data_IF_310924920732
#
_entry.id   IF_310924920732
#
_cell.length_a   1.000
_cell.length_b   1.000
_cell.length_c   1.000
_cell.angle_alpha   90.00
_cell.angle_beta   90.00
_cell.angle_gamma   90.00
#
_symmetry.space_group_name_H-M   'P 1'
#
loop_
_entity.id
_entity.type
_entity.pdbx_description
1 polymer ?
#
# COMPACT_ATOMS: atom_id res chain seq x y z
N UNK A 1 8.85 -15.72 27.89
CA UNK A 1 9.44 -16.99 28.83
C UNK A 1 10.57 -16.43 29.89
N UNK A 2 10.70 -16.53 31.19
CA UNK A 2 12.07 -16.07 31.79
C UNK A 2 12.64 -17.14 31.69
N UNK A 3 14.04 -17.19 31.29
CA UNK A 3 15.24 -18.48 31.77
C UNK A 3 15.57 -18.24 33.15
N UNK A 4 15.03 -19.50 33.63
CA UNK A 4 15.77 -20.33 34.90
C UNK A 4 16.82 -20.96 34.64
N UNK A 5 18.02 -20.72 35.81
CA UNK A 5 19.15 -21.17 35.29
C UNK A 5 19.36 -22.78 36.48
N UNK A 6 19.37 -23.79 36.47
CA UNK A 6 18.98 -24.35 37.26
C UNK A 6 20.49 -25.58 37.44
N UNK A 7 21.15 -25.65 38.72
CA UNK A 7 22.37 -26.25 38.78
C UNK A 7 21.81 -27.78 38.49
N UNK A 8 22.76 -28.58 38.00
CA UNK A 8 22.95 -30.03 37.32
C UNK A 8 23.56 -30.79 38.65
N UNK A 9 23.94 -30.40 39.30
CA UNK A 9 24.20 -31.04 40.60
C UNK A 9 23.47 -30.97 41.61
N UNK A 10 22.95 -30.01 41.95
CA UNK A 10 22.27 -29.96 43.57
C UNK A 10 20.91 -29.66 43.03
N UNK A 11 20.24 -29.51 41.49
CA UNK A 11 18.49 -28.91 41.52
C UNK A 11 18.34 -27.79 41.95
N UNK A 12 19.20 -26.96 42.50
CA UNK A 12 19.01 -25.76 42.79
C UNK A 12 18.73 -24.64 41.37
N UNK A 13 17.81 -23.42 41.58
CA UNK A 13 16.87 -22.80 40.49
C UNK A 13 17.76 -21.38 40.63
N UNK A 14 18.20 -20.43 39.71
CA UNK A 14 18.90 -19.61 39.96
C UNK A 14 17.79 -18.42 38.50
N UNK A 15 17.97 -16.84 39.15
CA UNK A 15 17.75 -16.48 38.21
C UNK A 15 18.54 -15.96 36.70
N UNK A 16 19.80 -15.77 36.99
CA UNK A 16 20.63 -15.76 36.19
C UNK A 16 21.90 -16.57 35.93
N UNK A 17 22.81 -16.61 35.24
CA UNK A 17 23.66 -17.36 35.06
C UNK A 17 24.85 -17.22 35.50
N UNK A 18 25.08 -15.96 35.96
CA UNK A 18 26.41 -15.54 36.98
C UNK A 18 25.68 -15.77 38.35
N UNK A 19 24.38 -16.01 38.60
CA UNK A 19 24.38 -16.29 39.97
C UNK A 19 24.53 -17.79 40.24
N UNK A 20 24.31 -18.64 39.45
CA UNK A 20 24.52 -20.31 39.14
C UNK A 20 26.18 -20.44 38.99
N UNK A 21 26.96 -19.42 38.47
CA UNK A 21 28.32 -19.38 38.79
C UNK A 21 29.05 -19.55 40.05
N UNK A 22 28.48 -17.99 40.25
CA UNK A 22 29.31 -18.04 41.57
C UNK A 22 28.40 -19.25 42.52
N UNK A 23 27.65 -19.92 42.51
CA UNK A 23 26.72 -21.14 43.19
C UNK A 23 27.71 -21.89 43.01
N UNK A 24 28.15 -22.63 42.00
CA UNK A 24 28.79 -23.32 41.45
C UNK A 24 30.40 -23.46 42.11
N UNK A 25 31.12 -21.89 41.59
CA UNK A 25 32.38 -21.77 42.37
C UNK A 25 32.31 -22.15 44.32
N UNK A 26 31.18 -21.37 44.73
CA UNK A 26 31.05 -21.33 46.43
C UNK A 26 30.98 -23.09 46.77
N UNK A 27 30.07 -23.53 46.62
CA UNK A 27 29.09 -24.42 46.85
C UNK A 27 30.21 -25.78 46.50
N UNK A 28 30.27 -25.85 45.07
CA UNK A 28 30.98 -26.87 44.49
C UNK A 28 31.98 -27.26 44.30
N UNK A 29 32.97 -25.88 44.71
CA UNK A 29 34.69 -25.69 44.50
C UNK A 29 35.02 -26.20 42.71
N UNK A 30 34.02 -25.81 42.01
CA UNK A 30 34.17 -26.49 40.57
C UNK A 30 34.69 -24.83 39.71
N UNK A 31 35.15 -24.80 38.79
CA UNK A 31 35.40 -23.72 37.74
C UNK A 31 33.96 -23.82 36.56
N UNK A 32 33.64 -22.66 36.04
CA UNK A 32 32.90 -22.73 34.70
C UNK A 32 32.98 -24.14 33.89
N UNK A 33 34.41 -24.33 33.79
CA UNK A 33 34.87 -25.21 32.51
C UNK A 33 34.37 -26.54 33.46
N UNK A 34 35.51 -27.47 34.18
CA UNK A 34 35.26 -28.15 34.73
C UNK A 34 33.75 -28.63 35.36
N UNK A 35 32.95 -27.70 35.36
CA UNK A 35 31.78 -27.84 35.62
C UNK A 35 30.82 -27.92 34.48
N UNK A 36 31.20 -27.26 33.75
CA UNK A 36 31.21 -27.89 31.75
C UNK A 36 31.14 -29.67 31.30
N UNK A 37 32.75 -29.23 31.27
CA UNK A 37 33.29 -30.81 31.29
C UNK A 37 32.78 -31.72 31.70
N UNK A 38 32.21 -31.75 32.87
CA UNK A 38 31.80 -33.33 33.72
C UNK A 38 30.41 -33.07 33.90
N UNK A 39 29.22 -32.20 33.24
CA UNK A 39 27.78 -32.23 33.76
C UNK A 39 27.40 -31.73 31.95
N UNK A 40 27.78 -30.92 31.05
CA UNK A 40 27.26 -30.67 30.25
C UNK A 40 28.02 -30.71 28.57
N UNK A 41 28.65 -31.16 29.03
CA UNK A 41 30.18 -31.41 27.41
C UNK A 41 29.50 -32.75 26.83
N UNK A 42 28.87 -32.50 25.43
CA UNK A 42 28.67 -33.78 24.20
C UNK A 42 29.74 -34.35 23.93
N UNK A 43 29.77 -35.71 23.08
CA UNK A 43 30.42 -36.48 22.46
C UNK A 43 31.05 -35.53 20.95
N UNK A 44 32.40 -35.01 20.98
CA UNK A 44 33.23 -34.67 20.22
C UNK A 44 33.50 -33.34 20.52
N UNK A 45 32.56 -32.37 20.85
CA UNK A 45 32.54 -31.23 21.96
C UNK A 45 34.21 -31.08 22.11
N UNK A 46 34.60 -29.79 21.59
CA UNK A 46 36.14 -28.97 22.07
C UNK A 46 36.86 -29.57 21.26
N UNK A 47 36.56 -30.06 19.83
CA UNK A 47 37.16 -30.34 18.87
C UNK A 47 37.42 -29.73 17.72
N UNK A 48 38.46 -28.88 17.07
CA UNK A 48 38.30 -28.25 16.18
C UNK A 48 37.46 -28.82 14.36
N UNK A 49 36.91 -28.69 13.97
CA UNK A 49 36.54 -29.21 12.51
C UNK A 49 37.21 -29.46 11.27
N UNK A 50 38.22 -28.46 11.21
CA UNK A 50 39.49 -28.20 10.68
C UNK A 50 40.75 -29.12 10.89
N UNK A 51 41.18 -29.21 12.08
CA UNK A 51 42.52 -29.65 12.68
C UNK A 51 42.42 -30.56 13.55
N UNK A 52 41.31 -30.99 13.96
CA UNK A 52 41.16 -31.61 15.52
C UNK A 52 41.78 -31.14 17.06
N UNK A 53 42.23 -29.67 16.67
CA UNK A 53 42.81 -28.73 18.05
C UNK A 53 42.07 -29.08 19.08
N UNK A 54 42.22 -28.68 20.32
CA UNK A 54 41.42 -28.45 21.02
C UNK A 54 40.89 -27.17 20.59
N UNK A 55 39.28 -26.92 21.58
CA UNK A 55 38.80 -25.33 21.13
C UNK A 55 38.19 -25.07 22.19
N UNK A 56 37.96 -23.58 22.54
CA UNK A 56 37.88 -22.57 23.81
C UNK A 56 36.73 -22.78 23.88
N UNK A 57 35.90 -23.00 25.74
CA UNK A 57 34.44 -22.88 26.01
C UNK A 57 34.59 -21.29 25.86
N UNK A 58 33.54 -21.46 25.18
CA UNK A 58 32.86 -20.15 24.84
C UNK A 58 31.83 -19.76 26.26
N UNK A 59 30.70 -20.62 26.71
CA UNK A 59 30.17 -20.35 27.55
C UNK A 59 29.17 -21.50 28.08
N UNK A 60 28.77 -21.52 29.00
CA UNK A 60 28.24 -22.97 29.37
C UNK A 60 26.69 -23.30 28.67
N UNK A 61 26.22 -22.17 27.95
CA UNK A 61 24.71 -22.34 27.23
C UNK A 61 24.96 -23.17 25.55
N UNK A 62 26.66 -22.30 25.00
CA UNK A 62 26.82 -22.23 23.88
C UNK A 62 27.73 -23.57 23.41
N UNK A 63 28.53 -23.93 24.85
CA UNK A 63 29.63 -24.54 24.67
C UNK A 63 30.70 -24.28 24.07
N UNK A 64 31.97 -25.21 23.80
CA UNK A 64 33.19 -25.06 22.84
C UNK A 64 32.76 -24.43 21.73
N UNK A 65 33.48 -23.46 21.24
CA UNK A 65 33.34 -23.20 19.78
C UNK A 65 33.81 -24.40 18.85
N UNK A 66 33.56 -24.18 17.33
CA UNK A 66 33.41 -25.20 16.56
C UNK A 66 34.91 -25.07 15.84
N UNK A 67 35.19 -24.00 15.97
CA UNK A 67 37.10 -24.04 15.55
C UNK A 67 37.86 -23.54 16.68
N UNK A 68 39.11 -24.03 16.34
CA UNK A 68 40.16 -23.10 17.44
C UNK A 68 40.84 -21.90 17.29
N UNK A 69 40.67 -21.34 15.67
CA UNK A 69 40.81 -19.96 15.59
C UNK A 69 40.07 -19.51 14.51
N UNK A 70 40.01 -18.17 13.57
CA UNK A 70 39.97 -18.02 12.64
C UNK A 70 40.10 -18.67 11.26
N UNK A 71 41.40 -18.80 11.06
CA UNK A 71 42.07 -19.31 9.71
C UNK A 71 41.48 -20.79 9.35
N UNK A 72 41.62 -21.77 10.87
CA UNK A 72 40.56 -22.93 10.59
C UNK A 72 39.18 -22.34 10.29
N UNK A 73 38.62 -21.47 10.81
CA UNK A 73 37.22 -21.61 10.20
C UNK A 73 37.08 -20.96 8.39
N UNK A 74 37.72 -20.22 7.67
CA UNK A 74 38.21 -19.95 6.94
C UNK A 74 38.69 -20.98 5.98
N UNK A 75 39.78 -21.55 6.29
CA UNK A 75 40.38 -23.06 5.44
C UNK A 75 39.53 -23.90 5.31
N UNK A 76 38.30 -23.97 6.21
CA UNK A 76 36.78 -24.96 6.79
C UNK A 76 36.12 -24.89 5.31
N UNK A 77 35.47 -23.47 5.48
CA UNK A 77 34.62 -22.58 4.57
C UNK A 77 35.25 -23.20 3.25
N UNK A 78 36.41 -22.76 2.95
CA UNK A 78 37.24 -22.74 1.43
C UNK A 78 37.21 -24.48 0.88
N UNK A 79 37.89 -24.93 1.78
CA UNK A 79 37.85 -26.36 0.92
C UNK A 79 36.64 -26.98 0.69
N UNK A 80 35.14 -26.98 1.44
CA UNK A 80 34.02 -27.76 1.17
C UNK A 80 33.46 -26.16 0.04
N UNK A 81 33.64 -25.33 -0.20
CA UNK A 81 33.53 -24.62 -1.32
C UNK A 81 34.07 -25.26 -2.86
N UNK A 82 35.40 -25.14 -2.84
CA UNK A 82 35.56 -26.63 -3.77
C UNK A 82 35.25 -28.27 -4.03
N UNK A 83 34.56 -28.34 -2.71
CA UNK A 83 33.93 -29.87 -2.82
C UNK A 83 33.21 -29.78 -3.58
N UNK A 84 32.19 -28.33 -3.19
CA UNK A 84 30.48 -28.47 -4.07
C UNK A 84 30.60 -28.14 -5.51
N UNK A 85 31.91 -27.44 -5.51
CA UNK A 85 31.79 -26.80 -7.45
C UNK A 85 32.37 -27.98 -8.20
N UNK A 86 33.28 -29.29 -7.54
CA UNK A 86 33.13 -30.70 -8.72
C UNK A 86 32.33 -31.42 -8.91
N UNK A 87 31.03 -31.06 -8.33
CA UNK A 87 29.60 -32.11 -8.88
C UNK A 87 28.98 -31.42 -9.98
N UNK A 88 29.01 -32.03 -11.91
CA UNK A 88 28.37 -31.03 -12.35
C UNK A 88 26.93 -31.52 -12.68
N UNK A 89 26.25 -30.66 -12.28
CA UNK A 89 24.67 -30.58 -11.94
C UNK A 89 23.97 -30.85 -12.76
N UNK A 90 24.41 -30.14 -14.84
CA UNK A 90 23.22 -30.62 -15.87
C UNK A 90 24.18 -30.86 -16.72
N UNK A 91 23.72 -31.48 -17.40
CA UNK A 91 23.94 -32.56 -18.98
C UNK A 91 23.53 -31.99 -20.35
N UNK A 92 25.40 -31.81 -20.54
CA UNK A 92 24.90 -31.28 -21.78
C UNK A 92 24.30 -32.10 -23.11
N UNK A 93 23.30 -31.21 -23.97
CA UNK A 93 22.96 -32.85 -25.08
C UNK A 93 23.87 -32.64 -26.43
N UNK A 94 24.76 -31.90 -26.46
CA UNK A 94 25.63 -32.18 -27.69
C UNK A 94 26.83 -32.62 -26.94
N UNK A 95 27.55 -32.49 -26.17
CA UNK A 95 28.83 -33.01 -25.81
C UNK A 95 28.51 -34.14 -24.47
N UNK A 96 27.31 -34.51 -23.96
CA UNK A 96 26.81 -35.33 -22.98
C UNK A 96 27.81 -35.20 -21.80
N UNK A 97 28.94 -33.84 -21.41
CA UNK A 97 29.09 -33.89 -20.54
C UNK A 97 28.44 -33.37 -19.37
N UNK A 98 28.71 -33.59 -18.16
CA UNK A 98 28.13 -32.69 -16.71
C UNK A 98 29.29 -31.56 -16.56
N UNK A 99 28.18 -30.53 -16.60
CA UNK A 99 28.57 -28.96 -16.41
C UNK A 99 27.93 -28.33 -15.36
N UNK A 100 28.26 -27.47 -14.41
CA UNK A 100 27.53 -26.80 -13.82
C UNK A 100 26.35 -25.44 -13.84
N UNK A 101 27.33 -24.77 -15.15
CA UNK A 101 26.45 -23.70 -15.96
C UNK A 101 26.33 -24.36 -17.23
N UNK A 102 25.28 -25.00 -17.71
CA UNK A 102 24.88 -25.19 -19.32
C UNK A 102 24.63 -24.08 -19.97
N UNK A 103 24.14 -22.75 -19.23
CA UNK A 103 24.34 -21.38 -20.78
C UNK A 103 25.60 -21.03 -20.83
N UNK A 104 26.37 -20.91 -19.84
CA UNK A 104 28.01 -20.52 -20.10
C UNK A 104 28.69 -21.43 -21.24
N UNK A 105 28.61 -23.13 -20.73
CA UNK A 105 29.21 -23.98 -21.52
C UNK A 105 28.38 -23.99 -23.10
N UNK A 106 27.31 -24.26 -22.86
CA UNK A 106 26.42 -24.07 -24.62
C UNK A 106 27.36 -22.88 -25.29
N UNK A 107 26.93 -21.56 -24.63
CA UNK A 107 27.51 -20.06 -25.44
C UNK A 107 29.25 -20.47 -26.45
N UNK A 108 30.17 -21.07 -24.98
CA UNK A 108 31.74 -21.03 -25.06
C UNK A 108 32.17 -21.98 -25.96
N UNK A 109 31.78 -23.06 -25.81
CA UNK A 109 31.77 -24.05 -26.44
C UNK A 109 31.40 -25.02 -27.67
N UNK A 110 30.01 -24.66 -27.82
CA UNK A 110 28.89 -24.70 -28.80
C UNK A 110 28.81 -23.65 -29.85
N UNK A 111 28.91 -22.23 -29.04
CA UNK A 111 28.51 -21.48 -30.18
C UNK A 111 27.77 -21.31 -30.39
N UNK A 112 26.50 -21.37 -29.85
CA UNK A 112 24.48 -21.79 -29.77
C UNK A 112 24.27 -20.87 -28.55
N UNK A 113 23.07 -19.67 -29.06
CA UNK A 113 22.60 -18.98 -27.52
C UNK A 113 21.34 -20.18 -26.84
N UNK A 114 20.99 -19.82 -25.30
CA UNK A 114 20.42 -20.44 -25.00
C UNK A 114 19.16 -20.93 -25.35
N UNK A 115 18.60 -20.03 -26.43
CA UNK A 115 17.48 -19.91 -26.97
C UNK A 115 17.48 -21.10 -27.90
N UNK A 116 18.46 -21.13 -28.96
CA UNK A 116 18.74 -21.90 -29.93
C UNK A 116 18.93 -23.60 -29.18
N UNK A 117 19.72 -23.72 -28.10
CA UNK A 117 19.79 -24.84 -27.49
C UNK A 117 18.36 -25.13 -26.81
N UNK A 118 17.83 -24.92 -26.64
CA UNK A 118 16.36 -24.97 -26.03
C UNK A 118 15.49 -25.15 -26.74
N UNK A 119 14.97 -24.61 -27.88
CA UNK A 119 14.19 -24.71 -29.24
C UNK A 119 13.97 -26.11 -29.40
N UNK A 120 16.09 -26.20 -29.84
CA UNK A 120 16.29 -27.56 -30.39
C UNK A 120 16.06 -28.80 -29.55
N UNK A 121 16.43 -28.96 -28.09
CA UNK A 121 16.53 -30.06 -27.43
C UNK A 121 15.82 -29.95 -26.26
N UNK A 122 14.93 -29.54 -25.84
CA UNK A 122 14.27 -28.97 -25.26
C UNK A 122 12.81 -28.15 -24.86
N UNK A 123 12.50 -27.76 -25.93
CA UNK A 123 10.99 -27.10 -26.02
C UNK A 123 10.31 -28.05 -26.50
N UNK A 124 8.78 -28.41 -25.46
CA UNK A 124 7.72 -28.77 -25.82
C UNK A 124 6.91 -28.67 -26.76
N UNK A 125 6.09 -29.62 -27.41
CA UNK A 125 4.94 -29.07 -28.40
C UNK A 125 3.80 -28.32 -27.93
N UNK A 126 3.30 -27.10 -28.40
CA UNK A 126 2.69 -25.87 -28.29
C UNK A 126 3.60 -24.87 -27.13
N UNK A 127 5.05 -25.06 -26.73
CA UNK A 127 5.43 -24.11 -25.71
C UNK A 127 5.40 -23.19 -26.62
N UNK A 128 6.01 -21.71 -26.05
CA UNK A 128 6.40 -20.44 -26.73
C UNK A 128 5.56 -19.61 -27.48
N UNK A 129 4.00 -20.12 -27.45
CA UNK A 129 2.73 -19.31 -27.78
C UNK A 129 2.01 -19.42 -26.77
N UNK A 130 1.20 -18.21 -26.74
CA UNK A 130 -0.03 -17.29 -26.19
C UNK A 130 -1.28 -18.22 -26.12
N UNK A 131 -1.95 -18.96 -25.37
CA UNK A 131 -2.76 -19.26 -25.15
C UNK A 131 -4.46 -18.35 -25.45
N UNK A 132 -4.22 -17.17 -25.26
CA UNK A 132 -4.66 -16.34 -24.93
C UNK A 132 -5.16 -15.44 -26.66
N UNK A 133 -4.14 -15.21 -27.43
CA UNK A 133 -3.88 -14.15 -28.75
C UNK A 133 -3.50 -14.98 -29.11
N UNK A 134 -2.77 -16.23 -29.16
CA UNK A 134 -1.80 -17.36 -30.18
C UNK A 134 -0.72 -16.16 -30.70
N UNK A 135 -0.15 -15.32 -30.15
CA UNK A 135 1.43 -14.88 -30.39
C UNK A 135 2.66 -15.47 -29.46
N UNK A 136 3.90 -15.24 -30.41
CA UNK A 136 4.75 -15.83 -30.10
C UNK A 136 5.38 -15.14 -28.60
N UNK A 137 5.96 -15.58 -27.22
CA UNK A 137 5.79 -15.56 -25.50
C UNK A 137 7.50 -15.42 -25.86
N UNK A 138 7.96 -14.59 -24.63
CA UNK A 138 9.07 -14.67 -24.73
C UNK A 138 10.14 -15.74 -24.12
N UNK A 139 11.12 -15.67 -24.48
CA UNK A 139 12.00 -16.85 -23.91
C UNK A 139 12.48 -16.38 -22.84
N UNK A 140 12.62 -17.09 -21.46
CA UNK A 140 12.53 -16.24 -20.38
C UNK A 140 14.68 -17.07 -20.14
N UNK A 141 14.65 -18.03 -20.48
CA UNK A 141 15.65 -19.28 -20.40
C UNK A 141 15.44 -20.89 -19.92
N UNK A 142 16.81 -21.27 -19.89
CA UNK A 142 16.88 -22.85 -19.94
C UNK A 142 16.16 -23.13 -18.71
N UNK A 143 16.63 -22.42 -17.76
CA UNK A 143 16.38 -23.09 -16.04
C UNK A 143 15.03 -21.87 -15.68
N UNK A 144 14.61 -21.50 -16.14
CA UNK A 144 13.23 -20.25 -15.92
C UNK A 144 11.78 -21.25 -16.55
N UNK A 145 12.40 -22.23 -16.79
CA UNK A 145 11.06 -22.87 -17.43
C UNK A 145 10.61 -22.51 -18.96
N UNK A 146 11.77 -21.91 -19.62
CA UNK A 146 12.02 -21.92 -21.07
C UNK A 146 11.25 -20.44 -21.46
N UNK A 147 10.21 -20.78 -22.19
CA UNK A 147 9.37 -20.08 -22.36
C UNK A 147 7.80 -19.43 -21.52
N UNK A 148 7.42 -17.89 -21.67
CA UNK A 148 6.74 -17.31 -20.66
C UNK A 148 5.32 -18.12 -21.65
N UNK A 149 4.62 -18.60 -20.19
CA UNK A 149 3.12 -19.06 -20.98
C UNK A 149 1.98 -17.79 -21.93
N UNK A 150 2.02 -16.50 -21.15
CA UNK A 150 1.44 -15.66 -21.93
C UNK A 150 2.59 -14.21 -22.42
N UNK A 151 1.90 -13.89 -22.99
CA UNK A 151 2.69 -12.95 -24.22
C UNK A 151 3.26 -11.13 -23.51
N UNK A 152 1.70 -11.30 -22.68
CA UNK A 152 1.60 -9.89 -22.00
C UNK A 152 0.66 -10.46 -21.12
N UNK A 153 1.33 -9.22 -20.14
CA UNK A 153 0.14 -9.24 -18.61
C UNK A 153 -1.30 -9.28 -18.91
N UNK A 154 -1.58 -8.37 -19.59
CA UNK A 154 -2.96 -8.37 -20.18
C UNK A 154 -3.91 -9.84 -20.32
N UNK A 155 -2.63 -10.56 -21.60
CA UNK A 155 -3.03 -12.01 -22.06
C UNK A 155 -3.29 -12.98 -20.26
N UNK A 156 -2.27 -12.61 -19.49
CA UNK A 156 -2.23 -13.38 -18.16
C UNK A 156 -3.30 -13.10 -17.42
N UNK A 157 -3.71 -11.90 -17.45
CA UNK A 157 -4.88 -11.61 -16.69
C UNK A 157 -6.51 -12.31 -17.25
N UNK A 158 -6.39 -11.94 -18.46
CA UNK A 158 -7.39 -12.97 -19.40
C UNK A 158 -7.64 -14.04 -19.47
N UNK A 159 -6.33 -14.66 -19.13
CA UNK A 159 -6.07 -16.50 -19.02
C UNK A 159 -7.68 -16.92 -18.35
N UNK A 160 -8.41 -17.70 -19.17
CA UNK A 160 -9.64 -18.34 -17.93
C UNK A 160 -8.92 -19.36 -17.08
N UNK A 161 -8.38 -19.74 -17.11
CA UNK A 161 -7.60 -20.81 -16.15
C UNK A 161 -7.11 -20.12 -15.04
N UNK A 162 -6.12 -19.16 -15.19
CA UNK A 162 -5.97 -17.87 -14.45
C UNK A 162 -6.90 -17.50 -13.27
N UNK A 163 -7.90 -16.88 -14.13
CA UNK A 163 -9.13 -16.04 -13.64
C UNK A 163 -9.87 -17.14 -12.87
N UNK A 164 -10.13 -18.11 -13.40
CA UNK A 164 -10.83 -19.63 -11.92
C UNK A 164 -9.55 -19.85 -10.92
N UNK A 165 -8.61 -19.67 -11.27
CA UNK A 165 -7.71 -20.11 -9.69
C UNK A 165 -7.91 -19.13 -9.13
N UNK A 166 -7.49 -17.61 -9.55
CA UNK A 166 -8.11 -16.66 -8.52
C UNK A 166 -9.01 -16.65 -7.81
N UNK A 167 -10.63 -16.98 -8.32
CA UNK A 167 -11.87 -17.23 -8.58
C UNK A 167 -11.48 -18.08 -6.98
N UNK A 168 -10.95 -19.37 -7.41
CA UNK A 168 -11.04 -19.96 -6.23
C UNK A 168 -10.51 -20.42 -4.97
N UNK A 169 -9.07 -19.37 -5.18
CA UNK A 169 -7.90 -18.76 -4.15
C UNK A 169 -9.15 -18.09 -2.86
N UNK A 170 -9.66 -17.06 -3.87
CA UNK A 170 -10.78 -15.89 -3.12
C UNK A 170 -11.30 -16.59 -2.28
N UNK A 171 -12.30 -17.67 -2.84
CA UNK A 171 -13.40 -18.46 -2.05
C UNK A 171 -12.57 -19.61 -1.43
N UNK A 172 -11.49 -19.93 -1.14
CA UNK A 172 -10.84 -20.79 -0.22
C UNK A 172 -10.36 -20.01 0.87
N UNK A 173 -9.47 -19.00 1.00
CA UNK A 173 -9.15 -17.60 2.03
C UNK A 173 -10.55 -17.17 2.70
N UNK A 174 -11.03 -16.53 2.08
CA UNK A 174 -11.82 -15.27 2.23
C UNK A 174 -13.76 -15.77 2.43
N UNK A 175 -14.03 -16.68 1.68
CA UNK A 175 -15.48 -17.31 1.24
C UNK A 175 -15.96 -16.35 0.22
N UNK A 176 -15.51 -15.54 -0.37
CA UNK A 176 -15.63 -14.66 -1.64
C UNK A 176 -15.53 -14.67 -2.68
N UNK A 177 -15.97 -15.08 -3.94
CA UNK A 177 -15.71 -14.53 -5.01
C UNK A 177 -14.50 -13.62 -5.56
N UNK A 178 -14.54 -12.17 -5.24
CA UNK A 178 -13.99 -11.07 -5.30
C UNK A 178 -14.26 -10.19 -4.15
N UNK A 179 -12.61 -9.81 -4.28
CA UNK A 179 -12.08 -8.78 -3.04
C UNK A 179 -13.29 -7.92 -2.14
N UNK A 180 -14.16 -7.10 -3.42
CA UNK A 180 -15.35 -6.22 -3.04
C UNK A 180 -15.96 -7.10 -2.29
N UNK A 181 -15.78 -7.55 -0.77
CA UNK A 181 -16.51 -7.87 -0.27
C UNK A 181 -17.19 -6.53 0.82
N UNK A 182 -18.44 -6.53 0.38
CA UNK A 182 -19.68 -5.55 1.03
C UNK A 182 -19.85 -5.31 2.37
N UNK A 183 -19.58 -6.37 2.26
CA UNK A 183 -20.40 -6.92 4.24
C UNK A 183 -19.38 -6.34 4.76
N UNK A 184 -18.57 -7.37 4.89
CA UNK A 184 -16.94 -7.05 5.23
C UNK A 184 -16.86 -6.01 5.20
N UNK A 185 -16.90 -4.90 4.48
CA UNK A 185 -17.01 -3.57 4.45
C UNK A 185 -17.60 -2.45 5.30
N UNK A 186 -19.18 -3.18 5.42
CA UNK A 186 -20.17 -2.34 6.57
C UNK A 186 -19.38 -2.55 7.54
N UNK A 187 -19.25 -3.90 7.84
CA UNK A 187 -19.10 -4.50 9.41
C UNK A 187 -17.52 -3.51 9.85
N UNK A 188 -16.64 -3.36 8.82
CA UNK A 188 -16.04 -2.53 9.25
C UNK A 188 -15.73 -1.33 9.41
N UNK A 189 -16.55 -0.59 8.79
CA UNK A 189 -16.99 0.65 9.09
C UNK A 189 -17.64 0.73 10.19
N UNK A 190 -18.98 0.38 10.75
CA UNK A 190 -19.30 0.39 11.74
C UNK A 190 -18.72 -0.33 12.76
N UNK A 191 -17.72 -0.64 12.88
CA UNK A 191 -16.32 -0.64 13.96
C UNK A 191 -15.81 0.54 13.61
N UNK A 192 -15.30 0.86 13.04
CA UNK A 192 -14.42 2.37 13.20
C UNK A 192 -15.10 3.50 13.39
N UNK A 193 -16.69 3.53 13.35
CA UNK A 193 -17.65 4.56 14.01
C UNK A 193 -17.60 4.34 15.15
N UNK A 194 -17.56 2.98 16.01
CA UNK A 194 -18.07 2.46 17.42
C UNK A 194 -16.80 2.99 18.12
N UNK A 195 -15.64 2.82 17.60
CA UNK A 195 -14.12 2.91 18.03
C UNK A 195 -13.70 4.17 17.85
N UNK A 196 -14.79 5.38 17.29
CA UNK A 196 -14.37 6.48 17.14
C UNK A 196 -13.46 7.10 16.42
N UNK A 197 -12.82 6.21 15.29
CA UNK A 197 -11.53 6.59 14.21
C UNK A 197 -12.31 7.25 12.70
N UNK A 198 -13.76 7.06 12.80
CA UNK A 198 -14.37 7.64 11.89
C UNK A 198 -15.57 8.72 12.06
N UNK A 199 -15.55 9.46 11.87
CA UNK A 199 -16.83 11.14 13.12
C UNK A 199 -17.58 10.54 11.47
N UNK A 200 -18.54 10.16 11.59
CA UNK A 200 -20.16 10.46 11.31
C UNK A 200 -20.41 12.20 10.46
N UNK A 201 -19.27 13.54 11.30
CA UNK A 201 -19.63 14.55 11.00
C UNK A 201 -19.86 14.88 9.11
N UNK A 202 -21.25 15.12 8.70
CA UNK A 202 -21.21 15.56 7.44
C UNK A 202 -20.13 16.45 7.46
N UNK A 203 -18.87 16.11 6.38
CA UNK A 203 -18.19 17.61 5.96
C UNK A 203 -19.18 17.92 5.23
N UNK A 204 -19.53 19.15 5.07
CA UNK A 204 -20.25 20.33 4.57
C UNK A 204 -19.17 20.45 3.28
N UNK A 205 -19.62 19.62 2.53
CA UNK A 205 -18.78 19.93 1.60
C UNK A 205 -18.81 21.67 0.55
N UNK A 206 -18.14 22.40 1.12
CA UNK A 206 -18.31 23.80 1.03
C UNK A 206 -17.08 23.43 0.28
N UNK A 207 -17.11 24.48 -1.01
CA UNK A 207 -16.53 24.78 -2.38
C UNK A 207 -15.36 25.61 -1.68
N UNK A 208 -13.71 25.29 -1.69
CA UNK A 208 -12.75 26.14 -1.91
C UNK A 208 -12.78 27.77 -1.41
N UNK A 209 -13.71 27.89 -3.14
CA UNK A 209 -14.19 29.22 -3.32
C UNK A 209 -15.13 30.02 -2.45
N UNK A 210 -16.47 29.04 -1.78
CA UNK A 210 -16.99 29.62 -1.03
C UNK A 210 -16.38 29.85 0.40
N UNK A 211 -15.59 29.13 1.15
CA UNK A 211 -14.77 29.70 2.17
C UNK A 211 -13.96 30.90 2.22
N UNK A 212 -13.50 31.16 1.07
CA UNK A 212 -12.35 32.04 1.00
C UNK A 212 -13.24 33.69 0.24
N UNK A 213 -14.74 33.38 -0.14
CA UNK A 213 -15.76 35.04 0.11
C UNK A 213 -15.89 34.65 1.03
N UNK A 214 -16.31 34.48 2.33
CA UNK A 214 -16.65 34.25 3.56
C UNK A 214 -15.19 35.24 4.22
N UNK A 215 -14.41 34.24 3.87
CA UNK A 215 -13.00 35.12 4.91
C UNK A 215 -12.64 36.16 4.38
N UNK A 216 -13.08 36.91 3.08
CA UNK A 216 -13.03 38.09 2.73
C UNK A 216 -13.64 39.03 3.02
N UNK A 217 -15.21 38.61 3.24
CA UNK A 217 -16.44 39.07 3.56
C UNK A 217 -16.21 39.81 4.98
N UNK A 218 -15.59 38.72 5.75
CA UNK A 218 -14.93 39.02 7.02
C UNK A 218 -14.45 39.75 7.73
N UNK A 219 -13.31 40.45 6.74
CA UNK A 219 -12.16 41.55 6.93
C UNK A 219 -13.54 42.89 6.76
N UNK A 220 -14.53 42.79 6.29
CA UNK A 220 -15.46 44.11 6.20
C UNK A 220 -16.43 44.52 6.31
N UNK A 221 -16.91 42.98 6.44
CA UNK A 221 -18.63 42.71 7.67
C UNK A 221 -18.19 42.09 8.77
N UNK A 222 -19.48 42.96 9.98
CA UNK A 222 -18.64 42.33 11.22
C UNK A 222 -20.17 41.55 11.94
N UNK A 223 -20.99 41.39 11.33
CA UNK A 223 -22.46 41.16 11.68
C UNK A 223 -22.61 39.74 11.45
N UNK A 224 -23.82 39.28 11.43
CA UNK A 224 -23.99 38.04 11.07
C UNK A 224 -23.56 37.34 9.85
N UNK A 225 -23.23 35.47 9.09
CA UNK A 225 -22.96 35.38 8.37
C UNK A 225 -23.11 33.99 8.30
N UNK A 226 -24.26 33.58 7.68
CA UNK A 226 -24.83 32.33 7.87
C UNK A 226 -24.58 31.30 6.55
N UNK A 227 -24.15 30.50 6.62
CA UNK A 227 -23.92 28.54 5.17
C UNK A 227 -25.08 27.96 5.19
N UNK A 228 -24.93 27.95 4.35
CA UNK A 228 -26.06 26.83 3.65
C UNK A 228 -27.29 26.90 4.12
N UNK A 229 -28.14 28.40 4.30
CA UNK A 229 -29.06 28.31 4.65
C UNK A 229 -30.57 28.14 3.82
N UNK A 230 -31.21 27.02 4.24
CA UNK A 230 -32.47 26.14 3.88
C UNK A 230 -34.00 26.95 4.43
N UNK A 231 -33.73 27.83 5.30
CA UNK A 231 -35.18 28.50 6.13
C UNK A 231 -35.73 29.06 5.56
N UNK A 232 -34.64 30.38 4.84
CA UNK A 232 -35.35 31.54 4.57
C UNK A 232 -35.82 31.38 2.88
N UNK A 233 -35.42 30.58 1.79
CA UNK A 233 -35.77 30.75 0.54
C UNK A 233 -36.74 29.08 0.78
N UNK A 234 -37.85 28.52 1.26
CA UNK A 234 -38.46 27.41 1.36
C UNK A 234 -38.00 26.21 1.52
N UNK A 235 -36.82 26.17 1.70
CA UNK A 235 -36.31 24.59 1.59
C UNK A 235 -34.79 24.87 0.43
N UNK A 236 -35.41 25.45 -0.23
CA UNK A 236 -33.66 26.03 -1.08
C UNK A 236 -32.63 26.53 -0.51
N UNK A 237 -31.32 26.07 -0.90
CA UNK A 237 -29.99 26.32 0.58
C UNK A 237 -29.77 27.72 -0.39
N UNK A 238 -29.22 29.24 0.09
CA UNK A 238 -28.75 29.61 -0.07
C UNK A 238 -26.77 29.23 0.54
N UNK A 239 -26.22 29.64 0.10
CA UNK A 239 -24.52 28.85 -0.14
C UNK A 239 -23.93 29.79 1.14
N UNK A 240 -24.15 31.35 0.90
CA UNK A 240 -23.95 32.48 1.87
C UNK A 240 -25.22 33.61 1.94
N UNK A 241 -25.57 33.68 3.52
CA UNK A 241 -26.45 34.50 3.48
C UNK A 241 -25.96 36.00 5.01
N UNK A 242 -26.31 36.82 4.72
CA UNK A 242 -26.13 37.81 5.14
C UNK A 242 -28.00 38.42 5.45
N UNK A 243 -27.97 37.94 6.73
CA UNK A 243 -29.55 38.61 7.13
C UNK A 243 -29.66 39.96 6.95
N UNK A 244 -28.34 41.12 7.72
CA UNK A 244 -29.10 42.18 8.32
C UNK A 244 -29.12 42.75 7.09
N UNK A 245 -28.30 42.84 5.74
CA UNK A 245 -28.20 43.20 4.43
C UNK A 245 -29.20 42.92 3.38
N UNK A 246 -30.29 41.57 3.92
CA UNK A 246 -30.78 40.96 3.08
C UNK A 246 -30.00 40.44 1.54
N UNK A 247 -28.71 40.00 1.82
CA UNK A 247 -27.87 39.58 0.78
C UNK A 247 -27.56 38.32 1.18
N UNK A 248 -27.91 37.69 -0.23
CA UNK A 248 -28.05 36.10 -0.33
C UNK A 248 -26.90 36.13 -1.78
N UNK A 249 -25.56 35.45 -1.46
CA UNK A 249 -24.62 34.83 -2.82
C UNK A 249 -24.57 33.34 -3.08
N UNK A 250 -24.65 32.93 -4.34
CA UNK A 250 -24.58 31.52 -4.87
C UNK A 250 -23.63 31.00 -5.60
N UNK A 251 -22.55 30.38 -5.24
CA UNK A 251 -21.47 29.80 -6.15
C UNK A 251 -21.56 28.65 -6.50
N UNK A 252 -21.90 29.06 -8.12
CA UNK A 252 -22.68 28.07 -8.59
C UNK A 252 -21.03 27.53 -9.29
N UNK A 253 -20.88 25.85 -9.02
CA UNK A 253 -20.19 25.13 -9.80
C UNK A 253 -20.06 24.78 -11.27
N UNK A 254 -19.50 24.27 -11.60
CA UNK A 254 -19.61 24.17 -13.53
C UNK A 254 -20.62 23.03 -13.69
N UNK A 255 -20.60 21.64 -12.67
CA UNK A 255 -21.36 20.52 -13.21
C UNK A 255 -22.57 20.65 -12.40
N UNK A 256 -22.72 21.48 -11.04
CA UNK A 256 -23.97 21.28 -10.49
C UNK A 256 -24.80 22.35 -10.89
N UNK A 257 -24.33 23.40 -11.70
CA UNK A 257 -25.29 24.18 -12.84
C UNK A 257 -25.52 24.51 -13.61
N UNK A 258 -24.68 23.44 -14.41
CA UNK A 258 -24.84 23.31 -16.05
C UNK A 258 -24.45 24.17 -16.64
N UNK A 259 -23.27 25.27 -16.42
CA UNK A 259 -22.61 26.22 -16.94
C UNK A 259 -23.02 25.97 -18.52
N UNK A 260 -24.03 26.82 -19.13
CA UNK A 260 -23.50 27.09 -20.27
C UNK A 260 -22.53 26.72 -21.27
N UNK A 261 -21.47 27.56 -20.64
CA UNK A 261 -20.42 27.13 -21.45
C UNK A 261 -19.80 25.91 -22.01
N UNK A 262 -20.16 24.65 -21.14
CA UNK A 262 -20.31 23.30 -20.71
C UNK A 262 -21.29 22.60 -21.39
N UNK A 263 -22.66 22.91 -21.40
CA UNK A 263 -23.63 22.09 -21.65
C UNK A 263 -24.50 22.56 -22.16
N UNK A 264 -25.34 21.93 -23.43
CA UNK A 264 -26.35 22.37 -23.81
C UNK A 264 -27.67 22.00 -23.17
N UNK A 265 -28.75 22.82 -23.73
CA UNK A 265 -29.98 22.78 -22.85
C UNK A 265 -30.50 21.14 -23.02
N UNK A 266 -30.05 20.67 -23.56
CA UNK A 266 -30.36 19.07 -24.00
C UNK A 266 -29.93 18.13 -23.09
N UNK A 267 -28.80 18.57 -22.55
CA UNK A 267 -28.06 17.27 -22.05
C UNK A 267 -28.35 16.48 -20.85
N UNK A 268 -27.98 15.61 -20.39
CA UNK A 268 -28.33 15.03 -19.08
C UNK A 268 -27.49 15.14 -18.32
N UNK A 269 -27.20 15.65 -17.10
CA UNK A 269 -26.16 16.26 -16.14
C UNK A 269 -25.98 15.47 -15.30
N UNK A 270 -27.39 15.18 -14.35
CA UNK A 270 -26.96 14.40 -13.10
C UNK A 270 -28.88 14.01 -12.30
N UNK A 271 -28.85 13.48 -11.95
CA UNK A 271 -30.11 12.42 -11.73
C UNK A 271 -31.30 12.44 -12.59
N UNK A 272 -30.69 12.16 -13.84
CA UNK A 272 -31.62 12.32 -15.02
C UNK A 272 -32.30 13.82 -15.42
N UNK A 273 -31.38 14.71 -14.66
CA UNK A 273 -32.09 16.14 -15.43
C UNK A 273 -31.28 16.39 -16.34
N UNK A 274 -32.16 17.13 -17.18
CA UNK A 274 -31.37 18.35 -18.01
C UNK A 274 -30.75 19.29 -17.72
N UNK A 275 -29.82 19.79 -18.23
CA UNK A 275 -29.17 21.21 -18.32
C UNK A 275 -30.45 22.45 -17.94
N UNK A 276 -31.09 22.26 -19.01
CA UNK A 276 -32.62 23.20 -18.74
C UNK A 276 -33.30 23.01 -17.66
N UNK A 277 -33.12 21.82 -17.35
CA UNK A 277 -34.37 21.86 -15.71
C UNK A 277 -33.68 22.48 -14.67
N UNK A 278 -32.32 22.43 -14.70
CA UNK A 278 -31.37 22.55 -13.27
C UNK A 278 -31.22 24.22 -13.85
N UNK A 279 -31.38 25.04 -14.90
CA UNK A 279 -30.98 26.25 -15.20
C UNK A 279 -32.77 26.87 -15.00
N UNK A 280 -33.80 26.22 -14.85
CA UNK A 280 -35.37 26.32 -14.59
C UNK A 280 -35.33 26.27 -13.28
N UNK A 281 -34.78 25.64 -12.47
CA UNK A 281 -34.94 25.71 -11.13
C UNK A 281 -34.26 26.33 -10.31
N UNK A 282 -32.91 26.91 -11.24
CA UNK A 282 -32.15 28.13 -10.74
C UNK A 282 -33.10 29.48 -10.70
N UNK A 283 -33.42 29.68 -12.03
CA UNK A 283 -34.13 30.87 -12.15
C UNK A 283 -35.67 30.89 -10.62
N UNK A 284 -36.34 29.79 -10.28
CA UNK A 284 -37.26 30.07 -9.49
C UNK A 284 -37.13 30.62 -8.57
N UNK A 285 -35.58 29.74 -8.04
CA UNK A 285 -34.91 30.10 -6.60
C UNK A 285 -34.73 31.82 -6.55
N UNK A 286 -33.72 32.78 -7.98
CA UNK A 286 -34.07 33.61 -8.26
C UNK A 286 -35.21 34.92 -7.80
N UNK A 287 -36.16 34.11 -8.58
CA UNK A 287 -37.34 34.93 -8.34
C UNK A 287 -37.93 34.47 -6.67
N UNK A 288 -37.84 33.54 -6.47
CA UNK A 288 -38.39 33.15 -4.85
C UNK A 288 -37.78 34.38 -3.92
N UNK A 289 -36.38 34.35 -4.42
CA UNK A 289 -35.17 35.19 -3.61
C UNK A 289 -35.90 37.12 -3.69
N UNK A 290 -36.31 37.17 -4.89
CA UNK A 290 -36.41 38.47 -5.12
C UNK A 290 -37.63 38.85 -4.10
N UNK A 291 -38.40 37.73 -4.67
CA UNK A 291 -39.84 38.05 -3.92
C UNK A 291 -40.49 38.19 -2.49
N UNK A 292 -39.01 37.86 -1.73
CA UNK A 292 -38.98 38.08 -0.32
C UNK A 292 -38.13 38.93 0.10
N UNK A 293 -37.66 39.86 -1.20
CA UNK A 293 -36.99 41.06 -1.09
C UNK A 293 -35.69 41.06 -0.68
N UNK A 294 -34.91 39.20 -1.17
CA UNK A 294 -33.64 39.63 -1.45
C UNK A 294 -32.95 39.69 -2.16
N UNK A 295 -31.97 40.15 -1.81
CA UNK A 295 -30.67 40.51 -3.12
C UNK A 295 -29.54 39.33 -3.24
N UNK A 296 -30.43 38.17 -4.24
CA UNK A 296 -29.60 36.76 -4.44
C UNK A 296 -28.38 36.92 -5.83
N UNK A 297 -27.27 37.18 -5.56
CA UNK A 297 -26.02 37.06 -6.67
C UNK A 297 -25.88 35.76 -7.04
N UNK A 298 -25.17 35.54 -8.00
CA UNK A 298 -24.93 34.03 -8.39
C UNK A 298 -23.28 34.18 -8.82
N UNK A 299 -22.23 33.61 -8.33
CA UNK A 299 -21.09 33.53 -8.61
C UNK A 299 -20.59 32.47 -9.53
N UNK A 300 -20.29 32.71 -10.73
CA UNK A 300 -20.17 31.40 -11.72
C UNK A 300 -18.47 30.93 -11.24
N UNK A 301 -18.57 29.84 -11.16
CA UNK A 301 -16.98 28.97 -10.81
C UNK A 301 -16.26 29.53 -12.01
N UNK A 302 -16.71 29.99 -13.18
CA UNK A 302 -15.82 30.65 -14.45
C UNK A 302 -15.76 31.55 -14.12
N UNK A 303 -16.23 33.15 -13.57
CA UNK A 303 -16.11 34.04 -13.80
C UNK A 303 -15.51 34.47 -12.33
N UNK A 304 -15.25 33.41 -11.20
CA UNK A 304 -14.33 33.56 -10.41
C UNK A 304 -12.88 33.02 -10.22
N UNK A 305 -12.95 32.11 -11.40
CA UNK A 305 -11.69 32.05 -11.76
C UNK A 305 -10.71 32.29 -12.31
N UNK A 306 -11.29 33.27 -13.59
CA UNK A 306 -10.73 34.21 -14.19
C UNK A 306 -10.81 35.13 -13.67
N UNK A 307 -11.88 35.89 -12.93
CA UNK A 307 -11.46 37.62 -12.73
C UNK A 307 -11.65 37.73 -11.42
N UNK A 308 -11.05 36.74 -10.45
CA UNK A 308 -11.13 36.83 -8.95
C UNK A 308 -11.18 37.85 -8.45
N UNK A 309 -10.56 39.00 -8.56
CA UNK A 309 -10.42 40.29 -8.14
C UNK A 309 -11.40 40.86 -8.58
N UNK A 310 -12.26 41.26 -9.05
CA UNK A 310 -12.94 42.24 -9.76
C UNK A 310 -14.44 41.37 -9.14
N UNK A 311 -14.54 40.30 -9.16
CA UNK A 311 -15.82 39.55 -8.45
C UNK A 311 -15.63 39.94 -6.83
N UNK A 312 -14.55 39.89 -6.30
CA UNK A 312 -14.46 40.17 -4.72
C UNK A 312 -14.61 41.60 -4.53
N UNK A 313 -13.73 42.46 -5.45
CA UNK A 313 -14.19 43.89 -5.60
C UNK A 313 -15.77 44.10 -5.77
N UNK A 314 -16.26 43.65 -6.41
CA UNK A 314 -17.78 43.92 -6.75
C UNK A 314 -19.01 43.64 -5.24
N UNK A 315 -18.62 42.35 -4.96
CA UNK A 315 -19.13 42.69 -3.62
C UNK A 315 -18.79 42.77 -2.88
N UNK A 316 -17.31 43.42 -2.39
CA UNK A 316 -16.78 44.63 -1.30
C UNK A 316 -17.67 45.51 -1.49
N UNK A 317 -17.65 46.47 -2.73
CA UNK A 317 -18.80 47.67 -3.13
C UNK A 317 -20.19 47.34 -2.33
N UNK A 318 -20.56 46.49 -3.05
CA UNK A 318 -22.07 46.42 -2.67
C UNK A 318 -22.64 46.15 -0.83
N UNK A 319 -21.35 45.40 -0.47
CA UNK A 319 -21.75 44.92 0.89
C UNK A 319 -21.12 46.16 1.71
N UNK A 320 -20.37 47.04 1.40
CA UNK A 320 -19.90 48.30 1.93
C UNK A 320 -21.22 49.55 1.83
N UNK A 321 -21.68 49.54 0.50
CA UNK A 321 -22.43 50.51 0.21
C UNK A 321 -24.03 49.90 1.32
N UNK A 322 -24.43 48.77 1.58
CA UNK A 322 -25.55 48.48 2.17
C UNK A 322 -25.25 48.20 3.63
N UNK A 323 -24.18 47.84 4.37
CA UNK A 323 -24.12 48.01 5.51
C UNK A 323 -24.32 49.28 6.05
N UNK A 324 -23.51 50.49 5.34
CA UNK A 324 -23.75 51.89 5.90
C UNK A 324 -24.66 52.53 5.69
N UNK A 325 -26.24 52.22 4.99
CA UNK A 325 -27.66 52.63 4.68
C UNK A 325 -28.00 52.60 5.56
N UNK A 326 -27.96 52.20 6.73
CA UNK A 326 -28.68 52.00 8.14
C UNK A 326 -27.85 53.12 9.14
N UNK A 327 -27.19 54.17 9.02
CA UNK A 327 -27.21 54.89 9.85
C UNK A 327 -28.27 55.90 9.68
#
# INVERSE_FOLDING_TARGET
MKIQWKCVVCEESFKSSNLLYKHIRITHNKTAKEYYDENLKKPNEGKCLNCGNQTKLHNNTIGYLRFCCLKCSTEYKTKNKKIKENVGKYKCKICNKLVNGLGSHIIQFHHITCKEYYDKYLRKPGEGICPVCGKETTFRGIFKGGYLKHCSLLCSNNDIDTLKLKQNTSMKLYGVKNYRNTEKARITLAKHIKEGKISLKRDITQSKAEIEIIEQIKCYYNKEIIHCDRTVLDGFEIDIWLPDIKFGIEYDGYFWHADPKRFKATDVVYDGKTAQEIWDKDKRKDLLAESKGIKLIRIKESDYNNNRIEVLSNLYKYIIQNDYNEV
#
